data_IF_492658374928
#
_entry.id   IF_492658374928
#
_cell.length_a   1.000
_cell.length_b   1.000
_cell.length_c   1.000
_cell.angle_alpha   90.00
_cell.angle_beta   90.00
_cell.angle_gamma   90.00
#
_symmetry.space_group_name_H-M   'P 1'
#
loop_
_entity.id
_entity.type
_entity.pdbx_description
1 polymer ?
#
# COMPACT_ATOMS: atom_id res chain seq x y z
N UNK A 1 -26.27 -50.76 7.15
CA UNK A 1 -24.49 -50.60 6.98
C UNK A 1 -24.27 -49.48 6.40
N UNK A 2 -23.65 -48.96 6.46
CA UNK A 2 -22.50 -47.69 5.64
C UNK A 2 -23.43 -46.49 5.02
N UNK A 3 -23.68 -45.56 5.75
CA UNK A 3 -23.22 -44.55 6.53
C UNK A 3 -21.68 -44.30 5.72
N UNK A 4 -21.05 -44.33 5.08
CA UNK A 4 -19.67 -44.28 4.75
C UNK A 4 -19.48 -44.05 3.46
N UNK A 5 -20.00 -43.31 2.38
CA UNK A 5 -19.79 -42.40 1.76
C UNK A 5 -19.68 -41.17 1.72
N UNK A 6 -19.86 -40.65 2.69
CA UNK A 6 -20.13 -38.74 2.77
C UNK A 6 -18.74 -38.24 3.42
N UNK A 7 -17.58 -38.58 2.99
CA UNK A 7 -16.72 -38.50 4.34
C UNK A 7 -15.14 -38.32 3.08
N UNK A 8 -15.12 -38.49 1.96
CA UNK A 8 -14.11 -38.45 1.18
C UNK A 8 -14.14 -37.20 -0.32
N UNK A 9 -14.60 -36.35 0.26
CA UNK A 9 -14.55 -35.10 -0.50
C UNK A 9 -14.27 -33.83 0.23
N UNK A 10 -13.76 -33.68 1.12
CA UNK A 10 -12.68 -32.68 1.19
C UNK A 10 -11.23 -32.88 1.27
N UNK A 11 -10.79 -32.38 0.19
CA UNK A 11 -9.28 -32.86 0.07
C UNK A 11 -8.97 -32.66 -1.45
N UNK A 12 -8.55 -31.60 -2.12
CA UNK A 12 -7.97 -30.98 -2.99
C UNK A 12 -9.15 -30.31 -3.61
N UNK A 13 -8.89 -28.89 -3.37
CA UNK A 13 -9.47 -27.49 -4.32
C UNK A 13 -9.04 -27.97 -6.13
N UNK A 14 -10.21 -28.80 -6.69
CA UNK A 14 -9.63 -28.93 -8.45
C UNK A 14 -9.42 -27.25 -8.54
N UNK A 15 -8.31 -27.03 -9.21
CA UNK A 15 -7.63 -26.12 -10.12
C UNK A 15 -7.92 -26.19 -11.17
N UNK A 16 -9.33 -26.25 -11.07
CA UNK A 16 -9.66 -26.05 -13.37
C UNK A 16 -9.10 -24.94 -14.13
N UNK A 17 -7.82 -25.38 -14.60
CA UNK A 17 -7.66 -24.96 -15.65
C UNK A 17 -8.27 -24.78 -17.26
N UNK A 18 -9.45 -23.41 -16.48
CA UNK A 18 -10.06 -23.18 -17.98
C UNK A 18 -9.64 -22.89 -18.77
N UNK A 19 -10.27 -23.98 -19.77
CA UNK A 19 -9.54 -24.35 -21.42
C UNK A 19 -9.88 -23.61 -22.32
N UNK A 20 -10.46 -22.18 -22.26
CA UNK A 20 -10.81 -21.20 -22.88
C UNK A 20 -9.70 -20.23 -23.00
N UNK A 21 -8.57 -20.16 -22.19
CA UNK A 21 -7.52 -19.07 -22.51
C UNK A 21 -8.34 -17.89 -22.23
N UNK A 22 -8.76 -18.15 -20.93
CA UNK A 22 -9.48 -16.22 -20.16
C UNK A 22 -8.18 -16.15 -19.31
N UNK A 23 -7.91 -14.73 -19.21
CA UNK A 23 -6.99 -13.52 -18.98
C UNK A 23 -6.53 -14.36 -17.05
N UNK A 24 -4.98 -14.98 -17.66
CA UNK A 24 -4.28 -15.63 -16.69
C UNK A 24 -4.14 -14.96 -15.17
N UNK A 25 -4.96 -15.36 -14.50
CA UNK A 25 -4.81 -14.60 -13.17
C UNK A 25 -3.66 -15.24 -12.54
N UNK A 26 -2.70 -14.37 -12.58
CA UNK A 26 -1.34 -14.41 -11.65
C UNK A 26 -1.10 -14.69 -10.17
N UNK A 27 -1.98 -14.29 -9.79
CA UNK A 27 -2.32 -13.92 -8.24
C UNK A 27 -3.25 -15.40 -8.33
N UNK A 28 -3.05 -15.80 -6.76
CA UNK A 28 -3.74 -16.81 -6.11
C UNK A 28 -4.93 -16.29 -5.67
N UNK A 29 -6.05 -17.05 -5.60
CA UNK A 29 -7.52 -16.65 -5.34
C UNK A 29 -7.32 -15.54 -4.22
N UNK A 30 -6.83 -16.00 -3.31
CA UNK A 30 -6.11 -14.93 -2.18
C UNK A 30 -5.91 -13.27 -2.45
N UNK A 31 -4.94 -13.05 -3.37
CA UNK A 31 -5.08 -11.89 -3.80
C UNK A 31 -5.60 -11.37 -4.93
N UNK A 32 -6.55 -12.08 -5.53
CA UNK A 32 -8.11 -11.51 -5.69
C UNK A 32 -8.64 -10.99 -4.92
N UNK A 33 -8.99 -12.05 -4.34
CA UNK A 33 -9.96 -11.11 -3.10
C UNK A 33 -9.27 -9.94 -2.17
N UNK A 34 -8.20 -9.95 -1.80
CA UNK A 34 -7.43 -8.97 -1.56
C UNK A 34 -7.37 -7.17 -2.44
N UNK A 35 -7.25 -7.58 -4.33
CA UNK A 35 -7.11 -6.65 -4.70
C UNK A 35 -8.94 -6.32 -4.47
N UNK A 36 -9.85 -7.13 -4.64
CA UNK A 36 -11.39 -6.26 -4.83
C UNK A 36 -11.10 -5.68 -3.23
N UNK A 37 -10.80 -6.09 -2.10
CA UNK A 37 -10.91 -5.72 -0.93
C UNK A 37 -10.29 -4.37 -1.31
N UNK A 38 -9.46 -3.91 -1.48
CA UNK A 38 -8.72 -2.79 -1.71
C UNK A 38 -9.24 -1.51 -3.01
N UNK A 39 -10.07 -2.52 -3.73
CA UNK A 39 -10.92 -1.28 -4.17
C UNK A 39 -11.91 -0.80 -3.69
N UNK A 40 -12.84 -1.74 -2.58
CA UNK A 40 -13.90 -1.18 -1.99
C UNK A 40 -13.86 -0.35 -0.78
N UNK A 41 -12.36 -0.23 -0.26
CA UNK A 41 -11.30 0.61 0.60
C UNK A 41 -11.32 1.61 0.31
N UNK A 42 -10.71 2.14 -1.29
CA UNK A 42 -10.66 2.97 -1.81
C UNK A 42 -11.72 3.96 -1.75
N UNK A 43 -12.83 3.42 -2.39
CA UNK A 43 -14.08 4.09 -2.26
C UNK A 43 -13.82 5.32 -0.66
N UNK A 44 -13.87 4.54 -0.21
CA UNK A 44 -13.70 5.18 1.77
C UNK A 44 -12.32 6.25 1.81
N UNK A 45 -11.15 6.35 1.26
CA UNK A 45 -9.83 6.87 1.72
C UNK A 45 -9.98 8.08 1.03
N UNK A 46 -9.73 9.03 1.48
CA UNK A 46 -9.60 10.37 0.78
C UNK A 46 -8.43 10.90 0.34
N UNK A 47 -7.42 10.13 0.98
CA UNK A 47 -6.21 10.35 0.25
C UNK A 47 -5.40 8.43 0.34
N UNK A 48 -4.77 8.45 -0.88
CA UNK A 48 -4.12 7.09 -0.77
C UNK A 48 -2.65 8.30 -0.87
N UNK A 49 -1.72 6.66 -0.35
CA UNK A 49 -0.23 6.96 -0.55
C UNK A 49 0.08 5.84 -1.29
N UNK A 50 0.42 5.83 -2.51
CA UNK A 50 1.12 4.91 -3.66
C UNK A 50 3.08 4.71 -3.00
N UNK A 51 2.85 3.58 -2.53
CA UNK A 51 4.48 3.60 -2.87
C UNK A 51 5.26 2.45 -3.26
N UNK A 52 6.00 3.37 -4.07
CA UNK A 52 6.44 2.23 -4.91
C UNK A 52 8.06 2.42 -4.67
N UNK A 53 9.04 1.10 -5.33
CA UNK A 53 10.64 1.06 -4.86
C UNK A 53 11.46 1.87 -5.83
N UNK A 54 11.68 3.52 -5.17
CA UNK A 54 12.71 4.19 -6.25
C UNK A 54 13.60 3.80 -7.15
N UNK A 55 14.58 2.12 -7.01
CA UNK A 55 15.11 2.02 -8.09
C UNK A 55 14.39 1.85 -8.97
N UNK A 56 13.31 0.93 -8.97
CA UNK A 56 12.24 0.75 -10.26
C UNK A 56 10.99 1.47 -9.91
N UNK A 57 10.94 2.89 -10.15
CA UNK A 57 9.63 3.78 -9.85
C UNK A 57 8.49 3.34 -10.89
N UNK A 58 8.69 2.83 -12.49
CA UNK A 58 7.80 2.55 -13.21
C UNK A 58 7.05 1.14 -13.00
N UNK A 59 8.32 0.09 -12.88
CA UNK A 59 8.16 -1.59 -12.71
C UNK A 59 7.33 -1.76 -11.47
N UNK A 60 7.67 -0.82 -10.03
CA UNK A 60 6.95 -1.61 -9.07
C UNK A 60 5.49 -0.71 -9.13
N UNK A 61 4.95 -0.55 -10.25
CA UNK A 61 3.60 -0.10 -10.22
C UNK A 61 2.27 -1.36 -9.96
N UNK A 62 1.49 -0.83 -9.46
CA UNK A 62 0.25 -2.25 -9.87
C UNK A 62 -0.73 -1.57 -10.76
N UNK A 63 -0.92 -2.28 -11.87
CA UNK A 63 -1.48 -2.17 -13.15
C UNK A 63 -2.90 -1.71 -12.51
N UNK A 64 -3.49 -3.13 -12.02
CA UNK A 64 -4.55 -3.19 -11.92
C UNK A 64 -5.64 -2.21 -10.68
N UNK A 65 -4.78 -1.45 -10.15
CA UNK A 65 -5.29 -0.23 -9.06
C UNK A 65 -4.81 1.11 -10.11
N UNK A 66 -4.23 1.08 -10.98
CA UNK A 66 -4.18 2.31 -11.72
C UNK A 66 -5.28 3.32 -11.62
N UNK A 67 -6.09 2.21 -12.48
CA UNK A 67 -7.69 2.78 -13.31
C UNK A 67 -8.43 3.51 -11.92
N UNK A 68 -7.93 2.87 -10.64
CA UNK A 68 -8.94 3.52 -9.55
C UNK A 68 -8.37 4.59 -9.16
N UNK A 69 -7.08 4.55 -8.45
CA UNK A 69 -6.05 5.76 -8.13
C UNK A 69 -6.02 6.76 -8.64
N UNK A 70 -6.03 7.11 -10.31
CA UNK A 70 -6.51 8.21 -10.84
C UNK A 70 -7.44 9.20 -10.99
N UNK A 71 -8.39 8.69 -9.78
CA UNK A 71 -9.66 9.35 -9.56
C UNK A 71 -9.85 10.24 -8.38
N UNK A 72 -8.60 9.37 -7.50
CA UNK A 72 -8.46 9.72 -6.14
C UNK A 72 -6.93 10.80 -5.84
N UNK A 73 -7.40 11.64 -5.14
CA UNK A 73 -6.07 11.97 -4.39
C UNK A 73 -5.07 11.61 -4.08
N UNK A 74 -3.87 11.66 -4.52
CA UNK A 74 -2.78 10.57 -4.56
C UNK A 74 -1.20 11.44 -4.20
N UNK A 75 -0.78 10.48 -3.42
CA UNK A 75 0.81 10.92 -3.57
C UNK A 75 1.82 9.97 -3.58
N UNK A 76 2.58 9.77 -4.62
CA UNK A 76 3.80 8.73 -4.65
C UNK A 76 4.99 8.71 -3.85
N UNK A 77 5.05 7.85 -2.99
CA UNK A 77 6.55 7.55 -2.13
C UNK A 77 7.15 6.73 -3.03
N UNK A 78 8.09 7.02 -3.17
CA UNK A 78 9.56 6.14 -3.91
C UNK A 78 10.16 5.89 -2.83
N UNK A 79 9.77 4.83 -2.28
CA UNK A 79 10.62 4.43 -1.02
C UNK A 79 11.85 3.48 -1.57
N UNK A 80 12.97 3.42 -0.30
CA UNK A 80 14.52 3.04 -0.43
C UNK A 80 15.40 4.08 -1.31
N UNK A 81 15.05 5.18 -1.20
CA UNK A 81 15.88 5.85 -1.76
C UNK A 81 17.15 5.80 -1.58
N UNK A 82 17.76 5.60 -0.35
CA UNK A 82 19.23 4.85 0.13
C UNK A 82 19.79 4.27 -0.83
N UNK A 83 18.96 2.95 -1.39
CA UNK A 83 18.82 2.17 -2.51
C UNK A 83 19.63 2.12 -3.84
N UNK A 84 18.85 3.22 -3.87
CA UNK A 84 18.71 4.17 -5.53
C UNK A 84 19.80 5.05 -5.86
N UNK A 85 20.00 5.45 -7.52
CA UNK A 85 21.44 6.27 -7.94
C UNK A 85 20.90 7.11 -7.61
N UNK A 86 21.14 8.63 -6.97
CA UNK A 86 20.90 9.84 -6.28
C UNK A 86 20.93 10.51 -7.92
N UNK A 87 22.06 10.33 -8.78
CA UNK A 87 21.57 10.85 -10.54
C UNK A 87 20.23 10.53 -10.85
N UNK A 88 19.97 9.44 -10.86
CA UNK A 88 19.02 8.97 -11.66
C UNK A 88 17.60 10.08 -10.85
N UNK A 89 17.61 9.66 -10.30
CA UNK A 89 16.33 9.98 -8.46
C UNK A 89 15.77 11.53 -9.12
N UNK A 90 16.63 12.54 -9.36
CA UNK A 90 15.89 13.87 -9.70
C UNK A 90 15.31 13.38 -11.02
N UNK A 91 16.22 12.68 -11.80
CA UNK A 91 15.08 12.60 -13.02
C UNK A 91 13.90 12.06 -13.61
N UNK A 92 13.53 10.73 -12.09
CA UNK A 92 12.40 10.32 -11.68
C UNK A 92 11.71 11.81 -11.11
N UNK A 93 11.72 12.31 -10.35
CA UNK A 93 10.69 13.20 -9.71
C UNK A 93 10.35 14.27 -10.96
N UNK A 94 11.44 14.64 -11.65
CA UNK A 94 11.02 15.65 -12.78
C UNK A 94 10.01 15.10 -13.63
N UNK A 95 10.40 13.40 -14.06
CA UNK A 95 9.43 12.38 -14.89
C UNK A 95 8.11 12.69 -14.41
N UNK A 96 7.55 12.60 -12.99
CA UNK A 96 6.32 12.83 -12.67
C UNK A 96 5.86 13.53 -12.11
N UNK A 97 6.20 14.90 -11.76
CA UNK A 97 6.10 16.03 -11.91
C UNK A 97 5.67 16.42 -13.08
N UNK A 98 6.03 16.69 -14.62
CA UNK A 98 5.88 16.34 -15.75
C UNK A 98 4.27 16.08 -15.97
N UNK A 99 4.44 14.91 -15.45
CA UNK A 99 3.44 13.96 -15.39
C UNK A 99 2.27 14.39 -14.54
N UNK A 100 2.14 15.75 -13.85
CA UNK A 100 0.94 16.22 -13.14
C UNK A 100 0.95 15.39 -11.29
N UNK A 101 1.73 14.51 -11.30
CA UNK A 101 1.94 13.45 -10.05
C UNK A 101 3.03 13.64 -9.21
N UNK A 102 2.32 14.14 -8.21
CA UNK A 102 3.16 14.36 -6.90
C UNK A 102 4.03 13.37 -6.15
N UNK A 103 5.19 13.33 -6.50
CA UNK A 103 6.49 12.39 -5.90
C UNK A 103 7.34 13.11 -5.33
N UNK A 104 7.35 12.09 -4.33
CA UNK A 104 8.56 12.50 -2.94
C UNK A 104 9.11 10.90 -2.92
N UNK A 105 10.72 11.42 -2.89
CA UNK A 105 11.64 10.54 -2.29
C UNK A 105 12.15 10.01 -1.25
N UNK A 106 11.67 8.82 -0.73
CA UNK A 106 12.08 8.84 0.66
C UNK A 106 12.63 7.20 1.14
N UNK A 107 13.11 7.38 2.55
CA UNK A 107 13.41 6.36 2.69
C UNK A 107 12.81 5.88 4.65
N UNK A 108 11.96 4.93 3.83
CA UNK A 108 10.75 4.55 5.31
C UNK A 108 11.33 4.67 6.75
N UNK A 109 12.85 3.98 6.76
CA UNK A 109 13.38 4.65 8.00
C UNK A 109 14.11 5.24 8.35
N UNK A 110 13.62 6.40 7.57
CA UNK A 110 14.47 7.52 8.04
C UNK A 110 13.06 8.67 8.71
N UNK A 111 12.85 8.99 9.78
CA UNK A 111 11.80 10.00 10.45
C UNK A 111 11.94 10.69 9.61
N UNK A 112 13.25 11.99 9.37
CA UNK A 112 13.07 12.85 8.80
C UNK A 112 12.19 12.95 7.16
N UNK A 113 12.70 12.01 6.52
CA UNK A 113 11.96 11.52 5.38
C UNK A 113 10.74 11.07 5.28
N UNK A 114 9.86 10.73 6.22
CA UNK A 114 8.85 10.43 6.40
C UNK A 114 7.87 11.73 7.37
N UNK A 115 8.69 12.32 7.77
CA UNK A 115 7.86 13.69 8.30
C UNK A 115 7.94 14.66 6.82
N UNK A 116 8.49 14.70 6.31
CA UNK A 116 8.42 15.67 4.97
C UNK A 116 7.22 14.83 3.77
N UNK A 117 7.20 13.27 4.11
CA UNK A 117 5.73 12.78 3.31
C UNK A 117 4.55 13.24 4.25
N UNK A 118 4.48 13.70 5.46
CA UNK A 118 3.57 13.81 5.97
C UNK A 118 2.76 14.99 6.26
N UNK A 119 4.19 16.23 5.88
CA UNK A 119 3.51 17.57 5.48
C UNK A 119 2.94 17.94 4.12
N UNK A 120 3.46 16.94 3.35
CA UNK A 120 2.74 17.17 1.99
C UNK A 120 1.15 16.17 2.21
N UNK A 121 1.42 15.52 2.52
CA UNK A 121 -0.45 14.73 2.75
C UNK A 121 -0.81 15.73 3.81
N UNK A 122 -0.72 16.56 4.82
CA UNK A 122 -1.10 17.26 5.39
C UNK A 122 -1.67 18.61 4.64
N UNK A 123 -0.77 19.13 3.66
CA UNK A 123 -1.29 20.24 2.31
C UNK A 123 -2.06 19.86 1.86
N UNK A 124 -1.93 18.59 1.26
CA UNK A 124 -3.25 18.10 0.37
C UNK A 124 -4.86 17.77 0.98
N UNK A 125 -4.34 17.55 2.12
CA UNK A 125 -5.61 17.22 3.13
C UNK A 125 -6.43 18.56 4.02
N UNK A 126 -5.64 19.64 3.81
CA UNK A 126 -5.81 20.95 4.78
C UNK A 126 -7.28 21.36 4.31
N UNK A 127 -8.00 21.12 3.11
CA UNK A 127 -9.34 21.40 2.83
C UNK A 127 -10.38 20.50 3.55
N UNK A 128 -9.99 19.22 3.46
CA UNK A 128 -10.22 18.01 3.93
C UNK A 128 -11.01 17.94 5.46
N UNK A 129 -9.56 18.67 5.91
CA UNK A 129 -9.40 18.27 7.53
C UNK A 129 -10.52 19.65 7.94
N UNK A 130 -10.53 20.28 7.34
CA UNK A 130 -11.43 21.74 7.83
C UNK A 130 -13.40 21.08 7.94
N UNK A 131 -13.24 20.31 6.86
CA UNK A 131 -14.48 19.75 6.80
C UNK A 131 -15.11 18.12 7.99
N UNK A 132 -13.78 17.79 8.10
CA UNK A 132 -14.35 16.28 8.99
C UNK A 132 -12.79 16.27 9.83
N UNK A 133 -13.44 15.80 11.12
CA UNK A 133 -12.44 15.61 11.98
C UNK A 133 -11.48 14.34 12.09
N UNK A 134 -11.67 13.60 11.22
CA UNK A 134 -11.14 11.99 10.91
C UNK A 134 -10.75 11.78 9.94
N UNK A 135 -9.78 11.97 9.37
CA UNK A 135 -9.65 10.93 7.79
C UNK A 135 -8.65 10.07 7.73
N UNK A 136 -9.30 9.35 6.42
CA UNK A 136 -8.58 8.20 6.11
C UNK A 136 -7.34 7.95 5.31
N UNK A 137 -6.32 7.54 5.33
CA UNK A 137 -5.31 7.73 4.48
C UNK A 137 -5.22 6.25 3.94
N UNK A 138 -5.37 5.98 2.92
CA UNK A 138 -4.61 4.75 2.50
C UNK A 138 -3.70 4.44 1.88
N UNK A 139 -2.48 3.78 2.48
CA UNK A 139 -1.06 3.00 1.78
C UNK A 139 -1.27 1.79 1.04
N UNK A 140 -1.02 2.01 -0.49
CA UNK A 140 -1.18 1.11 -1.15
C UNK A 140 0.19 0.55 -2.00
N UNK A 141 0.81 0.12 -2.31
CA UNK A 141 1.96 -0.82 -3.58
C UNK A 141 2.06 -2.15 -3.15
N UNK A 142 2.96 -2.49 -4.45
CA UNK A 142 3.05 -3.77 -4.74
C UNK A 142 3.77 -4.69 -3.13
N UNK A 143 4.41 -6.06 -3.30
CA UNK A 143 4.58 -6.37 -2.53
C UNK A 143 5.92 -5.92 -1.99
N UNK A 144 6.62 -6.27 -0.63
CA UNK A 144 8.04 -5.95 -0.79
C UNK A 144 8.71 -4.52 -0.53
N UNK A 145 7.81 -3.18 -1.28
CA UNK A 145 7.90 -1.67 -1.42
C UNK A 145 8.27 -1.33 -0.04
N UNK A 146 7.61 -1.96 1.33
CA UNK A 146 8.25 -1.46 2.46
C UNK A 146 6.97 -0.62 3.28
N UNK A 147 5.74 -0.99 2.88
CA UNK A 147 4.73 -0.34 3.12
C UNK A 147 4.40 -0.41 4.81
N UNK A 148 4.09 -0.97 5.26
CA UNK A 148 4.40 -1.78 6.35
C UNK A 148 5.55 -1.22 7.56
N UNK A 149 6.78 -1.12 6.79
CA UNK A 149 7.89 -0.01 7.39
C UNK A 149 7.13 1.39 7.80
N UNK A 150 6.34 1.70 6.40
CA UNK A 150 6.43 3.19 6.14
C UNK A 150 5.15 3.47 7.56
N UNK A 151 4.41 2.50 7.32
CA UNK A 151 3.41 2.21 8.60
C UNK A 151 3.76 2.71 9.84
N UNK A 152 4.63 1.66 10.59
CA UNK A 152 5.45 1.61 11.57
C UNK A 152 6.01 3.19 11.52
N UNK A 153 6.86 3.73 11.05
CA UNK A 153 8.00 5.09 11.15
C UNK A 153 6.48 5.96 11.20
N UNK A 154 5.73 5.99 10.82
CA UNK A 154 4.23 7.02 10.62
C UNK A 154 3.43 6.60 12.05
N UNK A 155 3.57 5.84 12.34
CA UNK A 155 3.29 5.51 13.79
C UNK A 155 4.10 5.95 15.12
N UNK A 156 5.90 5.69 15.16
CA UNK A 156 6.60 6.50 15.99
C UNK A 156 6.26 7.45 15.67
N UNK A 157 6.16 8.22 14.25
CA UNK A 157 6.15 9.54 14.64
C UNK A 157 4.90 10.29 15.23
N UNK A 158 3.89 9.53 15.06
CA UNK A 158 2.40 10.41 15.83
C UNK A 158 2.94 10.04 17.26
N UNK A 159 3.43 8.78 18.21
CA UNK A 159 3.27 8.60 19.07
C UNK A 159 4.37 9.76 19.77
N UNK A 160 5.57 9.90 19.24
CA UNK A 160 6.67 11.02 20.01
C UNK A 160 5.57 12.42 19.71
N UNK A 161 4.65 12.86 19.22
CA UNK A 161 3.95 14.21 19.03
C UNK A 161 2.75 13.72 19.79
N UNK A 162 2.21 12.59 20.27
CA UNK A 162 1.30 12.46 20.75
C UNK A 162 1.11 11.61 21.99
N UNK A 163 2.32 11.88 22.95
CA UNK A 163 2.39 10.97 24.09
C UNK A 163 0.77 10.82 25.27
N UNK A 164 0.67 9.19 25.41
CA UNK A 164 -0.67 8.85 26.15
C UNK A 164 -1.19 8.35 25.63
N UNK A 165 -1.69 7.83 24.38
CA UNK A 165 -2.41 7.08 23.42
C UNK A 165 -1.82 5.73 23.59
N UNK A 166 -2.61 5.04 23.56
CA UNK A 166 -2.63 3.35 24.31
C UNK A 166 -1.83 2.73 23.54
N UNK A 167 -2.00 1.56 23.98
CA UNK A 167 -1.05 0.27 23.38
C UNK A 167 -1.42 0.18 21.74
N UNK A 168 -0.47 0.76 21.06
CA UNK A 168 -1.05 0.38 19.70
C UNK A 168 -0.89 -0.68 18.90
N UNK A 169 -1.61 -1.24 18.05
CA UNK A 169 -1.08 -2.24 17.21
C UNK A 169 0.14 -1.88 16.17
N UNK A 170 1.56 -2.66 15.87
CA UNK A 170 2.68 -2.51 14.65
C UNK A 170 2.16 -3.34 13.53
N UNK A 171 2.21 -2.91 12.83
CA UNK A 171 1.95 -3.87 10.83
C UNK A 171 3.60 -4.52 11.43
N UNK A 172 3.50 -6.00 11.22
CA UNK A 172 4.20 -6.90 10.97
C UNK A 172 5.25 -6.61 9.82
N UNK A 173 6.51 -6.57 9.43
CA UNK A 173 7.10 -6.42 8.61
C UNK A 173 8.16 -7.73 9.33
N UNK A 174 8.74 -8.60 7.89
CA UNK A 174 9.98 -9.03 7.65
C UNK A 174 10.33 -9.35 6.00
N UNK A 175 11.46 -10.13 5.64
CA UNK A 175 12.08 -10.13 4.85
C UNK A 175 10.87 -11.33 3.58
N UNK A 176 10.27 -12.24 4.21
CA UNK A 176 9.81 -13.30 3.41
C UNK A 176 8.32 -12.31 3.20
N UNK A 177 7.77 -12.75 1.71
CA UNK A 177 6.44 -12.15 0.95
C UNK A 177 5.11 -13.02 2.05
N UNK A 178 4.12 -12.09 2.47
CA UNK A 178 3.10 -12.36 3.22
C UNK A 178 3.20 -12.93 4.24
N UNK A 179 4.09 -11.56 5.12
CA UNK A 179 4.04 -11.54 6.31
C UNK A 179 3.03 -10.58 6.47
N UNK A 180 2.65 -9.42 6.00
CA UNK A 180 1.49 -8.35 6.23
C UNK A 180 0.12 -9.41 5.24
N UNK A 181 -0.71 -9.67 5.57
CA UNK A 181 -1.66 -10.88 4.62
C UNK A 181 -2.82 -9.91 4.69
N UNK A 182 -3.41 -9.17 5.91
CA UNK A 182 -4.56 -8.45 6.45
C UNK A 182 -4.59 -7.07 5.66
N UNK A 183 -5.56 -6.74 5.56
CA UNK A 183 -5.75 -4.88 5.13
C UNK A 183 -6.10 -4.26 7.08
N UNK A 184 -4.97 -4.02 7.50
CA UNK A 184 -5.74 -3.56 8.95
C UNK A 184 -5.51 -1.99 8.80
N UNK A 185 -6.41 -1.43 9.46
CA UNK A 185 -6.38 0.08 10.00
C UNK A 185 -5.47 0.41 11.19
N UNK A 186 -4.89 1.54 10.87
CA UNK A 186 -3.95 2.23 12.20
C UNK A 186 -4.29 3.62 12.58
N UNK A 187 -5.09 3.83 14.11
CA UNK A 187 -4.79 5.09 14.01
C UNK A 187 -3.80 6.02 14.97
N UNK A 188 -3.68 7.66 14.31
CA UNK A 188 -2.33 7.93 14.62
C UNK A 188 -3.36 9.05 15.56
#
# INVERSE_FOLDING_TARGET
MAALKGLLKKGLGEMDFNAGGGLINWFPGHMAAATRAIRNRLKLADLVIEVRDARIPISSINSDLQSHLSSKRRVIALNKKDLANPNIMHKWVNYFETCKQDCIPINAHSKSSVTKLLELVELKLKEAILKEPTLLVMVVGVPNVGKSCLINSIHQIAQSRFPGKEKNKRAAVGPLPGVTQDIAGFKV
#
